data_IF_541501679426
#
_entry.id   IF_541501679426
#
_cell.length_a   1.000
_cell.length_b   1.000
_cell.length_c   1.000
_cell.angle_alpha   90.00
_cell.angle_beta   90.00
_cell.angle_gamma   90.00
#
_symmetry.space_group_name_H-M   'P 1'
#
loop_
_entity.id
_entity.type
_entity.pdbx_description
1 polymer ?
#
# COMPACT_ATOMS: atom_id res chain seq x y z
N UNK A 1 -6.16 -7.96 40.14
CA UNK A 1 -6.70 -6.97 39.11
C UNK A 1 -6.45 -7.27 37.70
N UNK A 2 -7.28 -7.27 37.27
CA UNK A 2 -8.19 -7.25 35.53
C UNK A 2 -7.54 -6.11 35.01
N UNK A 3 -7.65 -6.47 33.31
CA UNK A 3 -7.26 -5.14 32.81
C UNK A 3 -8.44 -3.92 32.40
N UNK A 4 -9.47 -4.81 32.45
CA UNK A 4 -10.23 -3.64 32.80
C UNK A 4 -10.15 -2.54 33.52
N UNK A 5 -9.45 -2.62 34.60
CA UNK A 5 -8.78 -1.55 35.52
C UNK A 5 -8.18 -0.38 35.00
N UNK A 6 -6.98 -0.52 33.93
CA UNK A 6 -6.38 -0.29 33.18
C UNK A 6 -7.52 0.99 32.41
N UNK A 7 -6.13 2.65 33.05
CA UNK A 7 -6.62 3.86 32.73
C UNK A 7 -6.18 4.09 31.00
N UNK A 8 -7.14 4.47 30.44
CA UNK A 8 -6.23 4.56 28.95
C UNK A 8 -6.61 5.84 28.03
N UNK A 9 -5.56 6.16 26.97
CA UNK A 9 -5.95 6.94 26.06
C UNK A 9 -7.32 6.68 25.29
N UNK A 10 -8.17 7.67 25.19
CA UNK A 10 -9.32 7.74 23.87
C UNK A 10 -9.20 6.95 22.52
N UNK A 11 -7.79 6.94 22.07
CA UNK A 11 -7.08 5.93 20.91
C UNK A 11 -6.94 4.56 21.75
N UNK A 12 -6.84 4.13 22.32
CA UNK A 12 -6.49 2.92 23.09
C UNK A 12 -7.37 2.28 23.61
N UNK A 13 -8.19 0.83 23.03
CA UNK A 13 -9.28 0.00 23.40
C UNK A 13 -8.75 -1.29 23.77
N UNK A 14 -8.85 -1.98 25.02
CA UNK A 14 -8.66 -3.08 25.68
C UNK A 14 -9.54 -3.67 25.26
N UNK A 15 -9.11 -5.03 24.20
CA UNK A 15 -9.85 -6.05 24.03
C UNK A 15 -10.38 -6.80 24.58
N UNK A 16 -9.55 -7.73 25.85
CA UNK A 16 -9.55 -8.33 26.83
C UNK A 16 -9.53 -8.07 28.12
N UNK A 17 -10.63 -7.32 28.78
CA UNK A 17 -10.81 -6.67 29.81
C UNK A 17 -10.84 -7.32 31.07
N UNK A 18 -11.16 -8.55 31.41
CA UNK A 18 -11.12 -9.65 32.12
C UNK A 18 -9.63 -10.18 32.12
N UNK A 19 -8.77 -10.42 31.11
CA UNK A 19 -7.44 -10.59 31.69
C UNK A 19 -6.53 -10.30 33.09
N UNK A 20 -6.18 -11.14 34.11
CA UNK A 20 -5.83 -11.16 35.18
C UNK A 20 -4.20 -10.51 34.66
N UNK A 21 -3.90 -9.52 35.45
CA UNK A 21 -2.87 -8.77 34.92
C UNK A 21 -1.86 -9.26 36.61
N UNK A 22 -2.78 -8.98 37.61
CA UNK A 22 -1.43 -9.12 38.74
C UNK A 22 -2.75 -9.30 39.95
N UNK A 23 -2.47 -10.25 40.89
CA UNK A 23 -3.12 -10.58 42.24
C UNK A 23 -1.83 -9.71 43.39
N UNK A 24 -3.03 -9.04 44.35
CA UNK A 24 -2.51 -8.30 45.66
C UNK A 24 -2.46 -9.62 46.51
N UNK A 25 -1.96 -9.56 47.01
CA UNK A 25 -1.26 -10.08 48.71
C UNK A 25 -2.05 -9.69 49.76
N UNK A 26 -1.56 -8.46 49.43
CA UNK A 26 -1.60 -6.91 50.96
C UNK A 26 -2.56 -5.94 50.58
N UNK A 27 -2.69 -4.92 51.21
CA UNK A 27 -2.97 -3.59 50.92
C UNK A 27 -1.59 -2.97 50.69
N UNK A 28 -1.56 -2.85 49.80
CA UNK A 28 -0.57 -1.65 49.29
C UNK A 28 -1.06 -1.36 47.78
N UNK A 29 -1.01 -0.09 47.24
CA UNK A 29 -0.92 0.79 46.47
C UNK A 29 0.14 -0.10 45.51
N UNK A 30 -0.17 0.04 43.78
CA UNK A 30 0.60 -0.64 43.40
C UNK A 30 -0.25 0.38 41.87
N UNK A 31 1.43 0.75 41.67
CA UNK A 31 0.95 1.95 39.95
C UNK A 31 1.94 0.86 39.13
N UNK A 32 1.37 1.45 37.82
CA UNK A 32 2.33 0.83 36.81
C UNK A 32 1.97 1.59 35.13
N UNK A 33 2.98 1.98 34.70
CA UNK A 33 2.68 2.97 33.86
C UNK A 33 3.06 2.03 32.18
N UNK A 34 2.46 1.78 31.33
CA UNK A 34 2.17 0.91 30.06
C UNK A 34 2.27 1.50 28.38
N UNK A 35 4.12 1.39 28.20
CA UNK A 35 3.82 2.16 26.55
C UNK A 35 3.34 1.09 25.59
N UNK A 36 2.27 1.54 24.93
CA UNK A 36 1.73 0.92 23.70
C UNK A 36 2.24 1.35 22.27
N UNK A 37 2.44 0.58 21.27
CA UNK A 37 3.12 0.79 20.35
C UNK A 37 2.54 0.67 18.89
N UNK A 38 2.32 0.80 17.69
CA UNK A 38 2.04 0.13 16.68
C UNK A 38 2.87 -0.31 15.88
N UNK A 39 3.49 -1.25 15.22
CA UNK A 39 4.51 -2.28 14.58
C UNK A 39 3.75 -3.64 14.16
N UNK A 40 4.88 -4.35 13.51
CA UNK A 40 4.51 -5.36 12.53
C UNK A 40 5.70 -6.75 13.17
N UNK A 41 4.84 -7.68 13.36
CA UNK A 41 5.65 -8.61 13.70
C UNK A 41 5.81 -9.20 14.89
N UNK A 42 7.19 -9.18 15.00
CA UNK A 42 7.94 -9.29 16.77
C UNK A 42 8.89 -8.76 16.91
N UNK A 43 9.17 -7.76 18.16
CA UNK A 43 10.35 -6.94 18.57
C UNK A 43 10.78 -7.34 19.81
N UNK A 44 11.89 -7.99 20.10
CA UNK A 44 12.46 -8.58 21.49
C UNK A 44 12.89 -7.64 22.53
N UNK A 45 12.86 -7.71 23.09
CA UNK A 45 13.43 -6.85 24.37
C UNK A 45 14.90 -5.96 24.24
N UNK A 46 15.76 -6.87 23.84
CA UNK A 46 17.16 -6.28 23.24
C UNK A 46 17.23 -5.92 22.49
N UNK A 47 16.31 -5.38 21.47
CA UNK A 47 16.37 -4.50 20.82
C UNK A 47 16.26 -2.96 20.62
N UNK A 48 15.15 -2.70 21.95
CA UNK A 48 14.65 -1.97 22.11
C UNK A 48 15.51 -0.55 22.33
N UNK A 49 16.75 -0.39 23.07
CA UNK A 49 17.50 0.34 23.07
C UNK A 49 18.65 0.18 22.12
N UNK A 50 18.55 -0.46 20.76
CA UNK A 50 19.33 -0.63 19.81
C UNK A 50 19.69 0.49 18.67
N UNK A 51 18.32 1.35 18.71
CA UNK A 51 17.99 2.10 17.58
C UNK A 51 18.96 3.78 18.23
N UNK A 52 19.15 3.58 19.48
CA UNK A 52 19.91 5.37 20.19
C UNK A 52 18.94 5.44 21.61
N UNK A 53 18.60 4.83 21.87
CA UNK A 53 17.15 5.54 23.12
C UNK A 53 18.19 5.00 23.87
N UNK A 54 18.40 6.10 25.26
CA UNK A 54 18.82 5.78 26.21
C UNK A 54 18.18 5.17 27.22
N UNK A 55 18.58 4.30 28.00
CA UNK A 55 18.31 3.27 28.79
C UNK A 55 17.70 4.23 30.00
N UNK A 56 16.53 3.98 29.97
CA UNK A 56 15.71 4.82 31.30
C UNK A 56 15.81 4.13 32.63
N UNK A 57 16.18 4.79 33.87
CA UNK A 57 15.76 4.09 35.39
C UNK A 57 14.91 3.86 35.91
N UNK A 58 13.89 2.54 35.85
CA UNK A 58 12.40 2.20 36.04
C UNK A 58 11.77 1.86 34.87
N UNK A 59 11.97 2.00 33.21
CA UNK A 59 11.65 1.23 32.45
C UNK A 59 12.38 -0.01 32.10
N UNK A 60 10.85 -1.48 31.92
CA UNK A 60 11.53 -2.70 31.88
C UNK A 60 10.75 -3.03 30.31
N UNK A 61 12.05 -3.31 29.33
CA UNK A 61 11.34 -3.34 28.28
C UNK A 61 10.89 -4.97 28.05
N UNK A 62 10.25 -5.11 27.45
CA UNK A 62 9.19 -6.61 27.28
C UNK A 62 9.26 -6.73 25.82
N UNK A 63 9.61 -7.65 25.27
CA UNK A 63 9.23 -8.30 23.86
C UNK A 63 7.24 -7.98 23.56
N UNK A 64 7.68 -7.64 22.04
CA UNK A 64 6.14 -6.35 21.60
C UNK A 64 5.72 -7.71 20.09
N UNK A 65 4.86 -8.12 20.55
CA UNK A 65 4.18 -9.20 19.75
C UNK A 65 3.10 -8.24 18.87
N UNK A 66 3.26 -7.49 17.84
CA UNK A 66 2.27 -7.28 16.65
C UNK A 66 1.76 -7.70 16.20
N UNK A 67 0.80 -9.46 16.73
CA UNK A 67 -0.06 -9.90 15.59
C UNK A 67 -0.75 -10.61 16.06
N UNK A 68 -2.08 -9.81 15.36
CA UNK A 68 -3.88 -9.89 15.71
C UNK A 68 -3.91 -11.69 15.18
N UNK A 69 -3.31 -12.11 14.25
CA UNK A 69 -3.45 -13.91 14.09
C UNK A 69 -2.75 -14.95 14.91
N UNK A 70 -3.52 -15.19 15.40
CA UNK A 70 -3.06 -16.20 16.60
C UNK A 70 -2.83 -17.92 15.95
N UNK A 71 -3.55 -18.29 14.82
CA UNK A 71 -3.66 -19.63 14.29
C UNK A 71 -4.40 -19.29 12.38
N UNK A 72 -3.55 -20.24 12.11
CA UNK A 72 -4.11 -20.27 11.04
C UNK A 72 -3.99 -22.19 10.07
N UNK A 73 -5.18 -22.33 9.19
CA UNK A 73 -4.66 -23.75 8.66
C UNK A 73 -5.30 -23.63 7.65
N UNK A 74 -4.65 -24.41 6.80
CA UNK A 74 -5.41 -24.32 5.38
C UNK A 74 -5.64 -26.02 4.69
N UNK A 75 -6.27 -26.13 4.03
CA UNK A 75 -6.13 -27.64 3.55
C UNK A 75 -7.23 -27.31 1.93
N UNK A 76 -6.70 -28.34 0.49
CA UNK A 76 -7.03 -28.13 -0.35
C UNK A 76 -7.99 -29.35 -0.84
N UNK A 77 -9.47 -29.18 -1.30
CA UNK A 77 -10.25 -30.17 -1.42
C UNK A 77 -10.80 -30.55 -2.85
N UNK A 78 -10.95 -31.65 -3.55
CA UNK A 78 -11.59 -31.14 -5.07
C UNK A 78 -12.75 -30.47 -4.84
N UNK A 79 -13.01 -29.59 -5.64
CA UNK A 79 -14.12 -28.88 -5.94
C UNK A 79 -15.19 -29.19 -7.52
N UNK A 80 -16.24 -29.59 -7.49
CA UNK A 80 -17.03 -29.83 -8.66
C UNK A 80 -17.33 -28.08 -9.06
N UNK A 81 -17.23 -27.57 -10.32
CA UNK A 81 -17.84 -26.53 -10.38
C UNK A 81 -18.93 -26.90 -11.84
N UNK A 82 -20.16 -27.05 -11.67
CA UNK A 82 -21.21 -27.40 -12.46
C UNK A 82 -20.62 -29.13 -13.29
N UNK A 83 -20.19 -29.01 -14.42
CA UNK A 83 -19.75 -30.23 -15.41
C UNK A 83 -18.65 -30.44 -14.90
N UNK A 84 -17.41 -29.28 -14.60
CA UNK A 84 -15.84 -29.46 -14.43
C UNK A 84 -15.51 -30.17 -12.77
N UNK A 85 -14.79 -30.69 -13.34
CA UNK A 85 -14.29 -32.13 -11.91
C UNK A 85 -12.75 -31.19 -11.99
N UNK A 86 -12.35 -30.16 -12.54
CA UNK A 86 -11.05 -29.67 -12.21
C UNK A 86 -10.53 -28.63 -11.69
N UNK A 87 -11.19 -28.47 -10.73
CA UNK A 87 -11.09 -27.42 -9.33
C UNK A 87 -10.60 -27.98 -8.37
N UNK A 88 -9.79 -26.64 -7.43
CA UNK A 88 -9.06 -26.85 -5.86
C UNK A 88 -10.22 -25.82 -5.22
N UNK A 89 -10.58 -26.30 -4.18
CA UNK A 89 -10.84 -25.73 -3.55
C UNK A 89 -10.25 -25.14 -1.95
N UNK A 90 -9.93 -24.14 -1.66
CA UNK A 90 -8.87 -23.87 -0.72
C UNK A 90 -9.55 -23.40 0.27
N UNK A 91 -9.71 -23.98 2.04
CA UNK A 91 -10.22 -24.43 2.46
C UNK A 91 -9.33 -23.61 3.65
N UNK A 92 -9.71 -22.14 4.21
CA UNK A 92 -8.88 -21.50 5.01
C UNK A 92 -9.35 -21.14 6.79
N UNK A 93 -8.84 -21.82 7.54
CA UNK A 93 -9.79 -21.35 9.31
C UNK A 93 -8.42 -20.58 9.52
N UNK A 94 -8.76 -19.40 10.35
CA UNK A 94 -8.39 -18.29 10.65
C UNK A 94 -8.96 -17.91 12.12
N UNK A 95 -7.81 -17.78 12.95
CA UNK A 95 -7.97 -17.48 14.84
C UNK A 95 -7.19 -16.24 14.95
N UNK A 96 -8.50 -15.37 15.35
CA UNK A 96 -7.34 -13.39 15.69
C UNK A 96 -7.92 -13.19 17.81
N UNK A 97 -7.49 -12.57 17.96
CA UNK A 97 -7.13 -12.31 19.47
C UNK A 97 -8.57 -10.93 19.41
N UNK A 98 -9.52 -10.73 18.52
CA UNK A 98 -10.29 -9.86 18.28
C UNK A 98 -9.71 -8.50 17.97
N UNK A 99 -8.58 -8.50 17.89
CA UNK A 99 -8.51 -6.52 17.50
C UNK A 99 -8.30 -6.48 16.37
N UNK A 100 -8.68 -7.57 15.29
CA UNK A 100 -9.07 -7.58 13.53
C UNK A 100 -9.61 -8.55 13.32
N UNK A 101 -10.74 -8.30 13.02
CA UNK A 101 -11.56 -9.63 11.95
C UNK A 101 -10.70 -9.87 11.14
N UNK A 102 -10.94 -11.60 11.33
CA UNK A 102 -9.86 -12.63 10.15
C UNK A 102 -10.14 -12.18 8.86
N UNK A 103 -11.42 -11.59 8.15
CA UNK A 103 -11.58 -11.36 6.98
C UNK A 103 -10.66 -9.96 6.30
N UNK A 104 -10.76 -8.84 7.44
CA UNK A 104 -9.85 -8.07 7.48
C UNK A 104 -8.41 -8.17 7.40
N UNK A 105 -8.08 -8.97 8.42
CA UNK A 105 -6.57 -9.73 7.99
C UNK A 105 -6.03 -10.50 6.78
N UNK A 106 -7.53 -11.02 6.37
CA UNK A 106 -7.33 -11.59 4.76
C UNK A 106 -6.94 -10.58 3.78
N UNK A 107 -8.40 -9.59 4.01
CA UNK A 107 -7.48 -8.70 2.60
C UNK A 107 -6.20 -7.88 2.57
N UNK A 108 -5.83 -7.70 4.20
CA UNK A 108 -4.28 -7.05 4.75
C UNK A 108 -3.23 -8.48 3.51
N UNK A 109 -3.62 -9.47 4.24
CA UNK A 109 -2.48 -10.17 3.61
C UNK A 109 -2.70 -10.55 2.22
N UNK A 110 -3.81 -10.83 1.19
CA UNK A 110 -3.87 -10.56 -0.13
C UNK A 110 -3.72 -8.92 -0.32
N UNK A 111 -3.42 -7.86 0.22
CA UNK A 111 -3.01 -6.83 -0.55
C UNK A 111 -1.23 -6.61 -0.13
N UNK A 112 -0.51 -7.16 0.73
CA UNK A 112 0.80 -7.36 1.22
C UNK A 112 1.18 -8.94 -0.39
N UNK A 113 0.33 -9.50 -0.55
CA UNK A 113 1.00 -10.67 -1.29
C UNK A 113 1.03 -10.04 -2.45
N UNK A 114 0.69 -9.25 -3.21
CA UNK A 114 -0.28 -8.44 -4.59
C UNK A 114 0.93 -7.40 -4.25
N UNK A 115 1.56 -6.65 -3.52
CA UNK A 115 2.43 -6.15 -3.52
C UNK A 115 4.20 -6.81 -3.53
N UNK A 116 4.36 -7.96 -3.16
CA UNK A 116 4.90 -8.78 -3.19
C UNK A 116 5.10 -9.23 -4.56
N UNK A 117 4.38 -9.32 -5.21
CA UNK A 117 4.02 -10.46 -6.85
C UNK A 117 4.26 -8.90 -7.64
N UNK A 118 4.35 -7.24 -7.61
CA UNK A 118 4.68 -6.45 -8.20
C UNK A 118 5.64 -6.49 -8.77
N UNK A 119 6.87 -6.95 -8.69
CA UNK A 119 8.25 -6.43 -9.08
C UNK A 119 8.51 -7.51 -10.41
N UNK A 120 7.31 -8.72 -10.03
CA UNK A 120 7.74 -9.96 -10.88
C UNK A 120 6.55 -9.86 -12.61
N UNK A 121 5.73 -8.74 -11.92
CA UNK A 121 4.50 -8.58 -13.28
C UNK A 121 5.34 -7.33 -13.59
N UNK A 122 5.70 -6.64 -13.21
CA UNK A 122 6.53 -5.48 -14.26
C UNK A 122 7.74 -5.60 -14.42
N UNK A 123 8.13 -6.53 -14.53
CA UNK A 123 9.74 -7.07 -15.23
C UNK A 123 9.20 -7.80 -16.70
N UNK A 124 9.32 -6.33 -17.34
CA UNK A 124 9.42 -6.85 -19.24
C UNK A 124 11.09 -6.74 -19.41
N UNK A 125 11.78 -5.52 -18.84
CA UNK A 125 13.16 -5.56 -19.06
C UNK A 125 14.20 -5.62 -18.03
N UNK A 126 14.84 -6.46 -18.50
CA UNK A 126 16.63 -6.65 -17.63
C UNK A 126 16.93 -5.38 -17.70
N UNK A 127 16.71 -4.05 -16.64
CA UNK A 127 17.59 -3.38 -16.79
C UNK A 127 17.85 -3.02 -15.29
N UNK A 128 18.77 -2.26 -14.35
CA UNK A 128 19.64 -2.36 -13.24
C UNK A 128 18.55 -1.19 -12.37
N UNK A 129 17.51 -1.13 -12.09
CA UNK A 129 17.14 -0.21 -11.80
C UNK A 129 16.10 -0.95 -10.46
N UNK A 130 16.65 -0.98 -9.10
CA UNK A 130 16.35 -1.33 -8.27
C UNK A 130 15.11 -0.43 -7.82
N UNK A 131 13.12 -1.15 -8.12
CA UNK A 131 12.10 -0.57 -7.61
C UNK A 131 12.31 -0.07 -6.51
N UNK A 132 12.28 1.22 -6.17
CA UNK A 132 12.35 1.90 -4.64
C UNK A 132 11.25 1.71 -3.70
N UNK A 133 11.51 1.39 -2.62
CA UNK A 133 10.51 1.29 -1.54
C UNK A 133 9.21 2.08 -1.99
N UNK A 134 9.49 3.64 -2.19
CA UNK A 134 8.06 4.41 -2.38
C UNK A 134 7.23 4.03 -3.64
N UNK A 135 7.11 3.40 -4.60
CA UNK A 135 6.06 2.73 -5.08
C UNK A 135 5.35 1.39 -4.48
N UNK A 136 5.39 1.34 -3.41
CA UNK A 136 5.48 0.37 -2.27
C UNK A 136 3.86 0.86 -1.67
N UNK A 137 3.60 2.23 -1.55
CA UNK A 137 2.25 2.61 -0.79
C UNK A 137 1.09 2.38 -1.82
N UNK A 138 1.21 2.42 -3.01
CA UNK A 138 -0.14 2.62 -4.29
C UNK A 138 -1.12 2.05 -3.88
N UNK A 139 -2.65 2.79 -4.02
CA UNK A 139 -4.04 2.03 -3.92
C UNK A 139 -4.06 1.07 -5.44
N UNK A 140 -5.32 0.83 -5.40
CA UNK A 140 -6.02 -0.28 -6.59
C UNK A 140 -5.87 1.15 -7.74
N UNK A 141 -6.20 2.09 -7.25
CA UNK A 141 -6.63 3.49 -8.39
C UNK A 141 -5.54 3.80 -8.69
N UNK A 142 -4.45 3.56 -7.46
CA UNK A 142 -3.18 4.58 -7.91
C UNK A 142 -2.15 3.58 -9.25
N UNK A 143 -2.44 2.36 -9.22
CA UNK A 143 -1.96 1.09 -10.43
C UNK A 143 -2.56 1.42 -11.44
N UNK A 144 -3.84 1.83 -11.36
CA UNK A 144 -4.17 1.97 -12.78
C UNK A 144 -4.11 3.44 -13.10
N UNK A 145 -4.08 4.48 -12.30
CA UNK A 145 -2.93 5.54 -12.87
C UNK A 145 -1.58 5.50 -13.85
N UNK A 146 -1.10 4.83 -12.47
CA UNK A 146 0.37 4.36 -12.94
C UNK A 146 0.51 4.01 -14.46
N UNK A 147 -0.34 2.90 -14.40
CA UNK A 147 -0.48 2.00 -15.91
C UNK A 147 -0.64 3.08 -16.83
N UNK A 148 -1.88 3.91 -17.15
CA UNK A 148 -2.43 4.82 -18.02
C UNK A 148 -0.76 5.45 -18.08
N UNK A 149 -0.60 6.36 -17.18
CA UNK A 149 0.77 6.87 -17.30
C UNK A 149 2.19 6.49 -18.27
N UNK A 150 2.41 5.32 -17.66
CA UNK A 150 3.44 4.64 -18.74
C UNK A 150 3.08 4.06 -20.29
N UNK A 151 1.66 4.67 -20.43
CA UNK A 151 1.08 4.25 -21.95
C UNK A 151 1.95 5.11 -22.89
N UNK A 152 2.02 4.46 -24.00
CA UNK A 152 2.87 5.40 -25.03
C UNK A 152 1.83 6.40 -25.98
N UNK A 153 2.64 7.85 -26.06
CA UNK A 153 1.91 8.26 -27.02
C UNK A 153 1.02 8.24 -27.81
N UNK A 154 1.51 7.26 -28.86
CA UNK A 154 1.00 6.45 -29.91
C UNK A 154 -0.24 5.41 -29.48
N UNK A 155 -0.36 4.92 -28.56
CA UNK A 155 -1.57 3.98 -28.51
C UNK A 155 -3.11 4.61 -27.81
N UNK A 156 -2.61 6.27 -28.14
CA UNK A 156 -3.69 7.01 -27.27
C UNK A 156 -4.94 7.42 -28.71
N UNK A 157 -4.99 6.32 -29.59
CA UNK A 157 -5.68 7.18 -31.13
C UNK A 157 -5.64 8.22 -31.63
N UNK A 158 -4.67 8.97 -30.88
CA UNK A 158 -4.56 10.50 -32.15
C UNK A 158 -4.31 10.51 -33.32
N UNK A 159 -5.02 11.77 -33.89
CA UNK A 159 -5.46 11.87 -35.11
C UNK A 159 -3.35 12.16 -35.33
N UNK A 160 -2.93 12.13 -37.01
CA UNK A 160 -1.72 11.69 -37.08
C UNK A 160 -0.94 12.77 -37.29
N UNK A 161 -1.50 14.31 -37.06
CA UNK A 161 -1.15 15.46 -36.81
C UNK A 161 -0.67 15.57 -35.33
N UNK A 162 -1.42 15.21 -34.23
CA UNK A 162 -1.29 15.40 -33.00
C UNK A 162 -0.67 14.27 -32.50
N UNK A 163 0.18 13.31 -32.89
CA UNK A 163 0.73 12.13 -32.80
C UNK A 163 2.22 12.49 -33.18
N UNK A 164 2.27 13.17 -34.13
CA UNK A 164 3.37 13.91 -34.55
C UNK A 164 4.17 14.79 -34.36
N UNK A 165 3.59 15.94 -33.74
CA UNK A 165 3.76 16.79 -33.36
C UNK A 165 4.40 16.34 -31.99
N UNK A 166 3.40 15.36 -31.36
CA UNK A 166 4.54 15.10 -30.05
C UNK A 166 5.45 14.14 -29.94
N UNK A 167 5.33 13.50 -31.31
CA UNK A 167 6.63 12.83 -31.35
C UNK A 167 8.23 13.61 -31.44
N UNK A 168 7.80 14.79 -32.62
CA UNK A 168 8.42 15.48 -32.43
C UNK A 168 9.51 17.01 -31.38
N UNK A 169 8.34 16.46 -30.59
CA UNK A 169 8.46 17.23 -29.62
C UNK A 169 9.37 16.57 -28.35
N UNK A 170 9.75 15.05 -28.63
CA UNK A 170 10.38 14.14 -27.65
C UNK A 170 9.28 13.84 -26.94
N UNK A 171 8.06 13.51 -27.18
CA UNK A 171 6.96 13.43 -25.63
C UNK A 171 6.28 11.96 -26.21
N UNK A 172 6.85 10.73 -25.55
CA UNK A 172 7.10 9.75 -25.81
C UNK A 172 5.40 9.08 -24.97
N UNK A 173 5.84 9.21 -23.53
CA UNK A 173 4.72 8.51 -22.89
C UNK A 173 3.97 9.49 -22.64
N UNK A 174 2.56 8.74 -21.67
CA UNK A 174 1.62 9.99 -21.22
C UNK A 174 1.83 10.74 -19.89
N UNK A 175 2.93 10.53 -19.53
CA UNK A 175 3.44 11.12 -18.23
C UNK A 175 4.10 12.57 -18.24
N UNK A 176 4.79 12.14 -19.51
CA UNK A 176 5.62 13.55 -19.75
C UNK A 176 4.14 14.42 -20.44
N UNK A 177 3.40 13.77 -21.19
CA UNK A 177 2.05 14.39 -21.88
C UNK A 177 1.54 15.60 -20.44
N UNK A 178 1.43 15.09 -19.33
CA UNK A 178 0.34 15.45 -18.72
C UNK A 178 1.37 16.11 -17.65
N UNK A 179 2.37 16.55 -17.63
CA UNK A 179 3.39 17.31 -17.00
C UNK A 179 3.80 18.76 -17.64
N UNK A 180 2.80 18.69 -18.78
CA UNK A 180 2.98 20.30 -19.67
C UNK A 180 1.96 20.82 -19.60
N UNK A 181 1.93 22.29 -19.43
CA UNK A 181 0.65 23.23 -19.77
C UNK A 181 -0.01 22.77 -21.18
N UNK A 182 -0.90 23.46 -21.53
CA UNK A 182 -1.74 24.23 -22.18
C UNK A 182 -1.00 24.66 -23.19
N UNK A 183 -0.40 26.08 -22.43
CA UNK A 183 0.63 26.81 -23.27
C UNK A 183 1.93 26.82 -23.64
N UNK A 184 2.49 25.40 -22.93
CA UNK A 184 3.70 24.63 -23.42
C UNK A 184 3.76 23.87 -24.60
N UNK A 185 1.91 23.47 -24.92
CA UNK A 185 1.88 22.84 -26.14
C UNK A 185 1.31 23.36 -27.08
N UNK A 186 1.23 24.33 -27.01
CA UNK A 186 0.55 25.56 -28.26
C UNK A 186 2.14 25.84 -28.82
N UNK A 187 3.43 26.10 -28.08
CA UNK A 187 4.55 26.92 -28.43
C UNK A 187 5.01 25.55 -29.33
N UNK A 188 4.67 24.25 -29.06
CA UNK A 188 5.17 23.25 -30.17
C UNK A 188 4.87 23.71 -31.70
N UNK A 189 5.84 23.10 -32.53
CA UNK A 189 5.86 23.50 -33.86
C UNK A 189 4.53 22.86 -34.33
N UNK A 190 3.98 23.38 -35.26
CA UNK A 190 2.25 22.75 -36.05
C UNK A 190 1.64 21.76 -34.80
N UNK A 191 1.79 22.49 -33.46
CA UNK A 191 0.53 22.36 -32.79
C UNK A 191 -0.08 23.15 -32.80
N UNK A 192 -1.58 23.02 -32.63
CA UNK A 192 -2.80 23.61 -33.17
C UNK A 192 -4.06 23.64 -32.02
N UNK A 193 -4.95 24.66 -31.86
CA UNK A 193 -5.85 24.64 -30.81
C UNK A 193 -7.00 23.27 -31.37
N UNK A 194 -7.18 22.73 -32.59
CA UNK A 194 -7.65 21.54 -32.76
C UNK A 194 -6.79 20.39 -32.18
N UNK A 195 -5.65 19.93 -32.35
CA UNK A 195 -4.53 19.09 -32.03
C UNK A 195 -4.56 19.21 -30.12
N UNK A 196 -5.18 20.17 -29.57
CA UNK A 196 -4.86 20.58 -28.14
C UNK A 196 -6.52 19.96 -27.66
N UNK A 197 -7.39 20.29 -28.46
CA UNK A 197 -8.57 19.46 -27.80
C UNK A 197 -8.74 17.70 -28.16
N UNK A 198 -8.20 17.36 -28.72
CA UNK A 198 -8.19 15.92 -29.22
C UNK A 198 -7.40 15.59 -28.00
N UNK A 199 -6.33 16.22 -27.67
CA UNK A 199 -5.82 15.54 -26.52
C UNK A 199 -6.26 15.88 -24.97
N UNK A 200 -6.60 16.68 -24.76
CA UNK A 200 -7.47 17.10 -23.63
C UNK A 200 -8.72 16.00 -23.89
N UNK A 201 -9.45 16.14 -24.67
CA UNK A 201 -10.54 14.63 -24.95
C UNK A 201 -10.41 13.65 -24.11
N UNK A 202 -9.14 12.84 -24.98
CA UNK A 202 -8.54 11.55 -24.38
C UNK A 202 -7.97 11.57 -23.11
N UNK A 203 -7.02 12.59 -22.56
CA UNK A 203 -6.82 12.24 -21.68
C UNK A 203 -7.94 12.37 -20.25
N UNK A 204 -8.84 13.01 -20.46
CA UNK A 204 -10.16 13.27 -20.16
C UNK A 204 -10.93 11.89 -20.00
N UNK A 205 -11.26 11.25 -21.01
CA UNK A 205 -11.80 9.70 -21.50
C UNK A 205 -10.81 8.73 -20.25
N UNK A 206 -9.53 9.29 -20.57
CA UNK A 206 -8.95 8.53 -19.37
C UNK A 206 -8.61 8.79 -17.67
N UNK A 207 -9.50 9.93 -17.47
CA UNK A 207 -9.58 10.20 -16.23
C UNK A 207 -8.26 11.27 -15.80
N UNK A 208 -7.76 11.55 -16.90
CA UNK A 208 -6.29 12.72 -16.91
C UNK A 208 -6.35 13.58 -17.03
N UNK A 209 -5.88 14.69 -16.50
CA UNK A 209 -5.94 16.11 -16.65
C UNK A 209 -4.08 16.87 -17.17
N UNK A 210 -4.16 17.33 -17.97
CA UNK A 210 -2.62 18.69 -18.05
C UNK A 210 -2.42 19.11 -17.17
N UNK A 211 -1.11 19.42 -16.79
CA UNK A 211 -0.41 20.34 -15.24
C UNK A 211 -0.97 19.06 -14.41
N UNK A 212 -1.22 18.10 -14.16
CA UNK A 212 -1.83 17.59 -12.64
C UNK A 212 -0.24 16.84 -12.70
N UNK A 213 0.07 16.82 -11.29
CA UNK A 213 1.18 16.31 -10.71
C UNK A 213 1.34 15.22 -10.68
N UNK A 214 2.10 14.68 -11.51
CA UNK A 214 2.44 13.05 -11.05
C UNK A 214 3.35 12.36 -10.15
N UNK A 215 3.69 11.39 -9.62
CA UNK A 215 4.53 10.68 -8.59
C UNK A 215 5.32 11.11 -8.59
N UNK A 216 6.47 10.98 -8.03
CA UNK A 216 8.09 11.51 -7.83
C UNK A 216 8.67 10.74 -9.28
N UNK A 217 8.45 9.20 -9.00
CA UNK A 217 8.79 8.52 -10.15
C UNK A 217 8.56 8.53 -11.69
N UNK A 218 7.83 9.71 -12.18
CA UNK A 218 7.28 9.69 -13.34
C UNK A 218 7.63 11.38 -13.64
N UNK A 219 8.73 12.04 -12.42
CA UNK A 219 8.80 13.54 -12.71
C UNK A 219 9.82 13.52 -13.86
N UNK A 220 9.75 14.19 -15.26
CA UNK A 220 11.08 14.88 -16.08
C UNK A 220 11.88 15.86 -15.28
N UNK A 221 13.22 15.12 -14.80
CA UNK A 221 14.34 16.28 -14.08
C UNK A 221 14.88 17.47 -15.42
#
# INVERSE_FOLDING_TARGET
>A
MTAELIECDTSITVHNPELVVATLTGAVDFEAEFTVETGRGYRPASEYYENGEEQVIGEIPIDAIFSPVQRVRFRTEDARVGQRTDYDNLILDLWTNGTVSPEMAMVEAAKILRKHLNPFIMYEEAGESTVSTEVMETTAEDMEINRKLQQGTNDMDLSVRASNCLESAQIRTVAELVQKSEEELLTLRAFGRTSLREVEKKLEEMGLALGMQVPEAFRIS
#
